data_IF_528601600601
#
_entry.id   IF_528601600601
#
_cell.length_a   1.000
_cell.length_b   1.000
_cell.length_c   1.000
_cell.angle_alpha   90.00
_cell.angle_beta   90.00
_cell.angle_gamma   90.00
#
_symmetry.space_group_name_H-M   'P 1'
#
loop_
_entity.id
_entity.type
_entity.pdbx_description
1 polymer ?
#
# COMPACT_ATOMS: atom_id res chain seq x y z
N UNK A 1 14.30 11.90 -9.67
CA UNK A 1 12.92 12.28 -9.62
C UNK A 1 11.81 11.81 -8.44
N UNK A 2 11.27 11.67 -7.97
CA UNK A 2 11.20 11.33 -6.27
C UNK A 2 9.70 11.08 -5.98
N UNK A 3 9.52 9.88 -6.49
CA UNK A 3 8.36 9.37 -6.33
C UNK A 3 6.51 9.78 -5.16
N UNK A 4 7.10 10.84 -4.63
CA UNK A 4 7.08 11.44 -3.31
C UNK A 4 5.71 12.22 -3.59
N UNK A 5 5.57 12.38 -4.89
CA UNK A 5 4.91 13.43 -5.49
C UNK A 5 3.33 11.84 -5.76
N UNK A 6 3.75 11.51 -7.40
CA UNK A 6 2.74 10.68 -7.03
C UNK A 6 2.08 9.71 -5.75
N UNK A 7 2.82 9.46 -5.02
CA UNK A 7 2.21 9.16 -3.21
C UNK A 7 1.55 9.97 -2.67
N UNK A 8 1.99 11.31 -2.96
CA UNK A 8 1.09 12.29 -2.46
C UNK A 8 -0.10 13.01 -2.76
N UNK A 9 0.10 12.61 -4.28
CA UNK A 9 -1.32 13.06 -4.77
C UNK A 9 -2.15 11.81 -4.84
N UNK A 10 -2.05 10.21 -5.12
CA UNK A 10 -2.51 9.49 -4.47
C UNK A 10 -2.97 9.70 -3.17
N UNK A 11 -2.64 9.59 -2.13
CA UNK A 11 -3.01 9.85 -0.56
C UNK A 11 -4.10 11.20 -0.37
N UNK A 12 -3.89 12.43 -1.30
CA UNK A 12 -4.58 13.60 -1.18
C UNK A 12 -6.09 13.17 -1.73
N UNK A 13 -6.33 12.23 -3.01
CA UNK A 13 -7.02 12.14 -3.42
C UNK A 13 -8.21 11.13 -2.29
N UNK A 14 -7.56 10.41 -1.67
CA UNK A 14 -8.68 9.84 -0.75
C UNK A 14 -8.79 10.14 1.15
N UNK A 15 -7.29 11.77 1.26
CA UNK A 15 -7.91 12.82 2.42
C UNK A 15 -9.16 13.75 1.97
N UNK A 16 -10.29 13.19 2.14
CA UNK A 16 -11.17 14.11 1.55
C UNK A 16 -11.54 15.30 2.94
N UNK A 17 -10.76 15.30 3.74
CA UNK A 17 -10.98 15.93 5.13
C UNK A 17 -9.69 17.08 5.17
N UNK A 18 -8.93 16.61 4.38
CA UNK A 18 -7.44 17.45 4.95
C UNK A 18 -6.26 17.37 5.85
N UNK A 19 -6.99 16.52 6.38
CA UNK A 19 -6.57 15.82 7.62
C UNK A 19 -5.17 15.30 7.25
N UNK A 20 -4.33 14.96 6.53
CA UNK A 20 -3.39 14.48 6.07
C UNK A 20 -2.85 12.90 6.77
N UNK A 21 -3.99 12.83 6.98
CA UNK A 21 -4.28 11.07 7.63
C UNK A 21 -5.67 10.41 6.64
N UNK A 22 -5.57 9.49 6.38
CA UNK A 22 -6.56 8.20 5.76
C UNK A 22 -6.76 7.25 6.95
N UNK A 23 -8.35 6.96 6.57
CA UNK A 23 -8.49 5.65 7.08
C UNK A 23 -8.16 4.49 6.76
N UNK A 24 -7.65 3.79 7.83
CA UNK A 24 -6.85 2.60 7.88
C UNK A 24 -7.40 1.41 6.66
N UNK A 25 -9.08 1.44 6.30
CA UNK A 25 -10.28 0.83 5.60
C UNK A 25 -9.79 1.25 4.50
N UNK A 26 -9.71 2.34 3.68
CA UNK A 26 -9.31 2.88 2.32
C UNK A 26 -7.54 2.67 1.91
N UNK A 27 -6.61 1.99 3.14
CA UNK A 27 -5.37 1.73 2.35
C UNK A 27 -5.18 0.60 1.04
N UNK A 28 -6.54 -0.06 0.92
CA UNK A 28 -6.36 -1.24 0.41
C UNK A 28 -6.85 -0.64 -1.01
N UNK A 29 -7.35 0.16 -1.07
CA UNK A 29 -8.03 1.09 -2.54
C UNK A 29 -6.80 1.92 -2.84
N UNK A 30 -6.08 2.49 -2.27
CA UNK A 30 -5.09 3.70 -1.72
C UNK A 30 -3.66 2.49 -2.76
N UNK A 31 -3.67 1.71 -2.17
CA UNK A 31 -2.21 0.41 -2.49
C UNK A 31 -2.79 0.63 -4.20
N UNK A 32 -4.22 0.26 -4.57
CA UNK A 32 -4.52 0.18 -5.68
C UNK A 32 -4.67 1.14 -6.87
N UNK A 33 -4.98 2.37 -6.48
CA UNK A 33 -4.39 3.79 -7.41
C UNK A 33 -3.15 3.69 -7.37
N UNK A 34 -2.27 3.30 -6.49
CA UNK A 34 -0.50 3.32 -6.89
C UNK A 34 -0.29 2.16 -8.08
N UNK A 35 -0.98 1.32 -8.38
CA UNK A 35 -0.96 0.43 -9.05
C UNK A 35 -0.19 -0.64 -8.53
N UNK A 36 -0.42 -0.88 -7.04
CA UNK A 36 -0.27 -2.35 -6.17
C UNK A 36 -1.58 -3.04 -6.45
N UNK A 37 -1.52 -4.10 -6.17
CA UNK A 37 -2.35 -5.14 -6.22
C UNK A 37 -2.52 -6.68 -5.32
N UNK A 38 -2.81 -5.81 -3.37
CA UNK A 38 -2.64 -6.38 -2.26
C UNK A 38 -3.76 -7.38 -2.82
N UNK A 39 -3.44 -8.58 -1.92
CA UNK A 39 -4.75 -9.32 -1.62
C UNK A 39 -5.78 -9.18 -0.30
N UNK A 40 -7.08 -9.54 -0.23
CA UNK A 40 -7.82 -8.98 1.00
C UNK A 40 -7.02 -9.07 2.15
N UNK A 41 -6.11 -10.59 2.30
CA UNK A 41 -5.42 -11.19 3.07
C UNK A 41 -4.39 -10.28 3.87
N UNK A 42 -3.83 -9.67 3.13
CA UNK A 42 -2.96 -8.86 3.01
C UNK A 42 -3.56 -7.57 3.52
N UNK A 43 -4.40 -6.72 2.98
CA UNK A 43 -5.26 -5.73 3.14
C UNK A 43 -5.57 -5.42 4.46
N UNK A 44 -6.01 -7.21 5.19
CA UNK A 44 -6.55 -7.28 6.24
C UNK A 44 -5.30 -7.21 7.42
N UNK A 45 -4.15 -7.58 7.32
CA UNK A 45 -2.83 -7.56 8.31
C UNK A 45 -2.46 -6.52 8.22
N UNK A 46 -2.58 -5.34 6.54
CA UNK A 46 -1.85 -4.02 6.79
C UNK A 46 -2.75 -2.77 7.58
N UNK A 47 -4.43 -3.39 7.52
CA UNK A 47 -5.01 -2.35 8.27
C UNK A 47 -4.68 -2.86 10.12
N UNK A 48 -4.53 -4.13 10.36
CA UNK A 48 -4.55 -4.82 11.38
C UNK A 48 -3.03 -4.16 11.90
N UNK A 49 -2.09 -3.49 11.47
CA UNK A 49 -0.90 -3.44 12.02
C UNK A 49 -1.14 -1.66 11.90
N UNK A 50 -1.94 -1.00 10.68
CA UNK A 50 -1.93 0.20 10.89
C UNK A 50 -2.79 0.43 12.02
N UNK A 51 -2.21 2.28 12.81
CA UNK A 51 -2.94 2.68 13.62
C UNK A 51 -4.36 3.24 12.87
N UNK A 52 -5.45 3.59 13.65
CA UNK A 52 -6.74 3.65 12.75
C UNK A 52 -7.04 4.94 11.75
N UNK A 53 -6.07 5.66 12.09
CA UNK A 53 -5.75 7.00 11.30
C UNK A 53 -4.26 6.59 10.64
N UNK A 54 -4.21 6.67 9.55
CA UNK A 54 -2.73 6.12 9.05
C UNK A 54 -2.32 7.56 8.00
N UNK A 55 -1.43 8.07 8.39
CA UNK A 55 -0.67 9.20 8.09
C UNK A 55 0.33 8.59 7.23
N UNK A 56 0.56 9.88 6.03
CA UNK A 56 1.41 9.59 5.43
C UNK A 56 2.63 8.81 5.04
N UNK A 57 3.33 8.86 6.33
CA UNK A 57 4.63 8.44 6.93
C UNK A 57 4.56 6.94 7.10
N UNK A 58 3.43 6.50 7.83
CA UNK A 58 3.29 5.48 8.12
C UNK A 58 2.72 4.55 6.70
N UNK A 59 1.76 5.54 5.39
CA UNK A 59 1.72 4.66 4.54
C UNK A 59 2.51 4.57 3.90
N UNK A 60 3.74 5.09 4.07
CA UNK A 60 4.95 5.22 3.25
C UNK A 60 6.09 3.96 3.50
N UNK A 61 5.84 3.89 4.82
CA UNK A 61 6.17 2.57 5.85
C UNK A 61 5.98 1.13 4.79
N UNK A 62 4.21 1.32 4.59
CA UNK A 62 3.74 0.20 4.27
C UNK A 62 4.17 -0.07 2.98
N UNK A 63 4.27 0.73 2.15
CA UNK A 63 4.36 0.75 0.73
C UNK A 63 6.02 0.56 -0.20
N UNK A 64 6.68 0.75 1.35
CA UNK A 64 8.43 0.28 1.29
C UNK A 64 8.52 -0.83 1.91
N UNK A 65 7.84 -1.68 2.41
CA UNK A 65 7.47 -2.90 3.02
C UNK A 65 8.74 -4.02 2.02
N UNK A 66 9.89 -4.06 2.66
CA UNK A 66 10.40 -5.14 2.29
C UNK A 66 10.38 -6.37 1.91
N UNK A 67 9.32 -6.85 1.86
CA UNK A 67 8.58 -8.08 1.96
C UNK A 67 7.59 -7.91 1.07
N UNK A 68 7.41 -6.63 0.12
CA UNK A 68 6.15 -6.17 -0.78
C UNK A 68 4.80 -7.09 -0.26
N UNK A 69 4.18 -6.78 -1.08
CA UNK A 69 2.92 -7.33 -1.35
C UNK A 69 2.57 -8.41 -1.75
N UNK A 70 2.84 -9.76 -0.67
CA UNK A 70 2.54 -11.28 -1.26
C UNK A 70 1.15 -11.17 -1.99
N UNK A 71 1.22 -12.14 -2.56
CA UNK A 71 -0.31 -12.91 -2.92
C UNK A 71 -0.46 -13.97 -2.04
N UNK A 72 -1.18 -14.33 -1.36
CA UNK A 72 -1.79 -15.24 -0.60
C UNK A 72 -1.33 -16.87 -0.63
N UNK A 73 -0.32 -17.19 -1.63
CA UNK A 73 -0.09 -18.37 -2.32
C UNK A 73 0.88 -18.50 -3.47
N UNK A 74 2.39 -18.15 -3.63
CA UNK A 74 3.04 -19.02 -4.47
C UNK A 74 4.17 -19.99 -4.01
N UNK A 75 3.56 -20.75 -3.70
CA UNK A 75 4.34 -21.88 -4.08
C UNK A 75 5.17 -22.22 -5.41
N UNK A 76 6.47 -21.67 -5.67
CA UNK A 76 7.10 -21.30 -6.72
C UNK A 76 6.73 -20.45 -7.93
N UNK A 77 7.42 -19.28 -8.40
CA UNK A 77 7.59 -19.00 -9.65
C UNK A 77 9.03 -18.88 -9.39
N UNK A 78 9.86 -18.86 -9.21
CA UNK A 78 11.32 -18.98 -9.10
C UNK A 78 11.78 -19.11 -10.79
N UNK A 79 11.50 -19.13 -11.64
CA UNK A 79 11.60 -19.52 -13.46
C UNK A 79 11.63 -17.84 -14.15
N UNK A 80 12.40 -17.26 -14.41
CA UNK A 80 13.23 -16.61 -15.14
C UNK A 80 13.79 -17.00 -16.10
N UNK A 81 13.28 -17.61 -17.47
CA UNK A 81 14.07 -18.47 -17.99
C UNK A 81 14.65 -16.90 -18.80
N UNK A 82 15.86 -16.81 -18.61
CA UNK A 82 16.84 -16.23 -19.52
C UNK A 82 16.88 -16.53 -21.06
N UNK A 83 16.66 -15.31 -21.46
CA UNK A 83 17.11 -14.75 -23.07
C UNK A 83 16.05 -14.99 -23.72
#
# INVERSE_FOLDING_TARGET
MSDNAEYKEAFALFDKRGTGAVPRETLGDLLRALGQNPTQAEVAEIIAAAPRDVDYNTFLKILNRPDGFKPAGTPGEHFLPFH
#
